data_IF_709262454683
#
_entry.id   IF_709262454683
#
_cell.length_a   1.000
_cell.length_b   1.000
_cell.length_c   1.000
_cell.angle_alpha   90.00
_cell.angle_beta   90.00
_cell.angle_gamma   90.00
#
_symmetry.space_group_name_H-M   'P 1'
#
loop_
_entity.id
_entity.type
_entity.pdbx_description
1 polymer ?
#
# COMPACT_ATOMS: atom_id res chain seq x y z
N UNK A 1 11.18 1.03 25.44
CA UNK A 1 11.20 -0.39 25.48
C UNK A 1 11.23 -1.48 26.32
N UNK A 2 10.55 -2.02 27.18
CA UNK A 2 11.05 -3.17 27.82
C UNK A 2 11.47 -4.25 27.61
N UNK A 3 12.55 -5.04 27.85
CA UNK A 3 13.30 -5.58 27.22
C UNK A 3 12.30 -7.13 26.68
N UNK A 4 11.44 -7.39 27.13
CA UNK A 4 10.37 -8.68 27.12
C UNK A 4 9.86 -7.87 25.31
N UNK A 5 9.65 -6.88 24.80
CA UNK A 5 9.55 -6.02 23.50
C UNK A 5 10.13 -6.52 22.30
N UNK A 6 11.71 -6.41 22.70
CA UNK A 6 12.40 -6.36 21.67
C UNK A 6 12.57 -7.70 21.36
N UNK A 7 12.75 -8.76 21.97
CA UNK A 7 12.87 -10.16 22.41
C UNK A 7 11.56 -10.80 21.38
N UNK A 8 10.15 -10.55 21.66
CA UNK A 8 9.60 -10.33 20.83
C UNK A 8 9.51 -9.86 19.18
N UNK A 9 9.65 -8.82 19.20
CA UNK A 9 10.63 -8.04 17.66
C UNK A 9 11.30 -8.70 17.28
N UNK A 10 12.26 -9.49 17.59
CA UNK A 10 13.29 -9.82 17.35
C UNK A 10 12.95 -11.45 16.55
N UNK A 11 12.55 -11.73 16.95
CA UNK A 11 11.37 -13.49 16.89
C UNK A 11 10.74 -12.88 15.56
N UNK A 12 9.59 -12.03 15.59
CA UNK A 12 8.69 -12.07 14.37
C UNK A 12 9.71 -11.28 13.49
N UNK A 13 10.59 -10.70 13.28
CA UNK A 13 11.56 -10.46 12.42
C UNK A 13 12.29 -11.77 11.78
N UNK A 14 12.84 -12.79 12.18
CA UNK A 14 13.42 -13.77 12.05
C UNK A 14 12.48 -14.46 11.17
N UNK A 15 11.08 -14.68 11.47
CA UNK A 15 9.92 -15.67 11.13
C UNK A 15 9.82 -14.95 10.06
N UNK A 16 9.66 -13.26 9.57
CA UNK A 16 8.90 -13.03 8.66
C UNK A 16 9.76 -12.73 7.46
N UNK A 17 11.12 -12.86 7.96
CA UNK A 17 12.38 -12.64 6.90
C UNK A 17 12.01 -12.98 5.46
N UNK A 18 11.98 -11.79 4.55
CA UNK A 18 11.94 -13.05 3.00
C UNK A 18 13.86 -12.96 3.42
N UNK A 19 14.40 -14.14 3.14
CA UNK A 19 15.48 -14.45 3.31
C UNK A 19 16.23 -14.08 1.65
N UNK A 20 15.48 -14.78 0.71
CA UNK A 20 16.21 -14.49 -0.70
C UNK A 20 16.67 -13.26 -1.05
N UNK A 21 15.55 -12.22 -1.06
CA UNK A 21 15.70 -11.12 -0.92
C UNK A 21 16.47 -10.24 -0.18
N UNK A 22 16.95 -10.78 1.36
CA UNK A 22 17.96 -9.92 1.54
C UNK A 22 19.50 -10.83 1.14
N UNK A 23 19.68 -12.07 0.86
CA UNK A 23 20.57 -12.06 0.12
C UNK A 23 20.86 -11.77 -1.03
N UNK A 24 19.76 -11.41 -1.82
CA UNK A 24 20.07 -10.48 -2.97
C UNK A 24 20.66 -9.09 -2.82
N UNK A 25 19.68 -8.55 -1.92
CA UNK A 25 20.43 -7.05 -1.01
C UNK A 25 21.50 -7.27 -0.37
N UNK A 26 22.23 -8.19 -0.04
CA UNK A 26 23.54 -8.23 0.29
C UNK A 26 24.64 -8.69 -0.77
N UNK A 27 24.10 -9.13 -1.68
CA UNK A 27 25.09 -9.39 -3.19
C UNK A 27 25.14 -8.10 -3.32
N UNK A 28 24.22 -7.33 -4.04
CA UNK A 28 23.76 -5.98 -4.16
C UNK A 28 24.93 -5.25 -3.95
N UNK A 29 24.61 -5.22 -2.92
CA UNK A 29 25.90 -4.07 -1.23
C UNK A 29 26.99 -4.27 -1.81
N UNK A 30 27.40 -5.40 -1.21
CA UNK A 30 28.78 -6.16 -1.08
C UNK A 30 29.65 -7.40 -1.52
N UNK A 31 28.91 -8.06 -2.63
CA UNK A 31 29.36 -9.05 -3.71
C UNK A 31 28.89 -10.28 -2.80
N UNK A 32 28.80 -10.09 -1.56
CA UNK A 32 28.93 -11.41 -0.61
C UNK A 32 27.49 -11.80 -0.90
N UNK A 33 27.30 -13.45 -0.47
CA UNK A 33 26.44 -14.20 -0.25
C UNK A 33 26.16 -14.21 1.19
N UNK A 34 27.14 -13.89 2.14
CA UNK A 34 26.92 -14.24 3.48
C UNK A 34 26.32 -12.92 4.00
N UNK A 35 25.13 -13.01 4.83
CA UNK A 35 24.17 -11.71 5.31
C UNK A 35 25.40 -11.18 6.49
N UNK A 36 25.46 -10.46 7.13
CA UNK A 36 26.17 -9.65 8.13
C UNK A 36 25.24 -9.48 9.73
N UNK A 37 24.79 -11.39 10.00
CA UNK A 37 24.07 -11.48 11.16
C UNK A 37 24.64 -10.44 12.58
N UNK A 38 25.68 -10.11 12.89
CA UNK A 38 25.71 -9.23 14.20
C UNK A 38 25.47 -7.86 13.66
N UNK A 39 25.22 -7.35 12.27
CA UNK A 39 24.88 -6.13 12.17
C UNK A 39 23.28 -6.04 12.09
N UNK A 40 22.94 -6.88 11.15
CA UNK A 40 21.49 -7.56 11.30
C UNK A 40 20.58 -7.25 12.69
N UNK A 41 21.44 -8.46 13.32
CA UNK A 41 20.81 -8.59 15.09
C UNK A 41 21.21 -7.59 16.14
N UNK A 42 21.97 -6.97 15.76
CA UNK A 42 22.75 -5.49 16.78
C UNK A 42 21.19 -4.23 16.38
N UNK A 43 20.86 -4.13 14.61
CA UNK A 43 20.52 -2.92 14.36
C UNK A 43 18.61 -3.51 15.11
N UNK A 44 18.30 -4.29 14.84
CA UNK A 44 17.01 -5.37 15.07
C UNK A 44 16.95 -4.79 16.71
N UNK A 45 17.56 -5.18 17.60
CA UNK A 45 17.58 -4.81 18.66
C UNK A 45 17.29 -3.90 19.58
N UNK A 46 18.67 -2.74 18.28
CA UNK A 46 19.07 -1.39 19.12
C UNK A 46 17.79 -0.67 18.49
N UNK A 47 17.53 -0.47 17.36
CA UNK A 47 16.35 0.60 16.59
C UNK A 47 15.35 -0.04 15.91
N UNK A 48 14.60 -1.74 16.57
CA UNK A 48 13.90 -1.98 16.32
C UNK A 48 13.51 -2.47 14.32
N UNK A 49 14.73 -2.67 13.25
CA UNK A 49 14.54 -2.78 12.55
C UNK A 49 14.10 -4.13 11.85
N UNK A 50 13.37 -4.60 11.11
CA UNK A 50 13.30 -5.79 10.54
C UNK A 50 14.57 -5.68 9.56
N UNK A 51 15.31 -6.92 9.06
CA UNK A 51 16.06 -6.95 8.58
C UNK A 51 15.94 -6.49 7.34
N UNK A 52 14.81 -6.56 6.27
CA UNK A 52 14.54 -5.73 5.27
C UNK A 52 14.50 -3.88 5.27
N UNK A 53 14.35 -3.63 7.00
CA UNK A 53 14.20 -2.20 6.93
C UNK A 53 16.07 -1.80 7.06
N UNK A 54 16.75 -2.61 7.63
CA UNK A 54 18.67 -2.17 7.45
C UNK A 54 18.90 -1.90 6.17
N UNK A 55 18.37 -2.99 5.15
CA UNK A 55 18.69 -2.46 3.84
C UNK A 55 18.01 -1.63 3.20
N UNK A 56 16.67 -1.45 3.41
CA UNK A 56 15.77 -0.41 2.51
C UNK A 56 16.33 1.08 3.12
N UNK A 57 16.57 1.24 4.20
CA UNK A 57 16.91 2.73 5.20
C UNK A 57 18.88 2.78 5.00
N UNK A 58 19.50 1.68 4.14
CA UNK A 58 20.72 1.93 4.07
C UNK A 58 21.42 2.05 5.24
N UNK A 59 20.81 1.03 6.41
CA UNK A 59 21.71 1.75 7.54
C UNK A 59 23.26 1.49 7.76
N UNK A 60 23.74 0.44 7.32
CA UNK A 60 25.22 0.25 7.05
C UNK A 60 25.21 1.65 6.21
N UNK A 61 25.66 2.41 6.12
CA UNK A 61 25.71 4.12 5.53
C UNK A 61 25.30 5.16 6.93
N UNK A 62 24.89 4.68 7.73
CA UNK A 62 23.89 5.75 8.79
C UNK A 62 24.83 5.57 10.40
N UNK A 63 24.77 6.54 10.76
CA UNK A 63 25.48 6.65 12.32
C UNK A 63 23.97 6.33 13.15
N UNK A 64 24.21 5.44 13.89
CA UNK A 64 23.34 5.39 15.23
C UNK A 64 22.07 6.59 15.71
N UNK A 65 22.56 7.79 15.53
CA UNK A 65 22.22 9.29 15.39
C UNK A 65 20.94 9.42 14.22
N UNK A 66 21.46 9.33 13.19
CA UNK A 66 20.60 9.35 11.74
C UNK A 66 19.76 7.90 12.38
N UNK A 67 20.30 6.73 12.20
CA UNK A 67 19.06 5.69 12.47
C UNK A 67 17.80 6.06 12.75
N UNK A 68 17.82 6.96 14.33
CA UNK A 68 16.50 6.99 15.03
C UNK A 68 15.85 7.81 14.59
N UNK A 69 15.94 8.32 13.32
CA UNK A 69 15.07 9.50 12.86
C UNK A 69 13.72 8.77 12.01
N UNK A 70 14.07 7.22 11.63
CA UNK A 70 13.22 6.21 10.67
C UNK A 70 12.52 5.64 11.74
N UNK A 71 11.33 5.74 11.20
CA UNK A 71 10.29 4.96 11.64
C UNK A 71 10.19 3.57 10.98
N UNK A 72 11.13 2.39 12.06
CA UNK A 72 11.17 1.21 11.67
C UNK A 72 10.14 0.59 12.01
N UNK A 73 10.29 -1.13 11.21
CA UNK A 73 8.88 -1.74 11.79
C UNK A 73 8.49 -2.06 12.94
N UNK A 74 9.68 -2.41 14.31
CA UNK A 74 8.92 -2.30 15.42
C UNK A 74 8.35 -1.04 15.95
N UNK A 75 8.80 -0.52 15.48
CA UNK A 75 8.25 1.31 15.65
C UNK A 75 6.82 1.32 15.37
N UNK A 76 6.84 1.45 13.98
CA UNK A 76 5.30 1.16 13.65
C UNK A 76 3.87 0.19 14.02
N UNK A 77 4.65 -0.91 14.42
CA UNK A 77 3.94 -1.85 15.08
C UNK A 77 3.30 -1.60 16.61
N UNK A 78 4.40 -1.12 17.23
CA UNK A 78 3.88 -0.73 18.79
C UNK A 78 2.70 1.11 18.70
N UNK A 79 3.64 1.34 17.66
CA UNK A 79 2.59 3.00 17.26
C UNK A 79 1.15 3.10 17.22
N UNK A 80 0.76 1.36 16.11
CA UNK A 80 0.00 1.41 15.48
C UNK A 80 -0.93 0.39 16.51
N UNK A 81 -0.24 0.01 17.30
CA UNK A 81 -0.70 -0.86 18.85
C UNK A 81 -1.12 -0.10 19.94
N UNK A 82 -0.58 0.82 19.95
CA UNK A 82 -1.15 2.35 21.05
C UNK A 82 -2.02 3.24 20.81
N UNK A 83 -1.74 3.47 19.45
CA UNK A 83 -2.76 4.62 19.20
C UNK A 83 -4.50 4.54 18.04
N UNK A 84 -4.59 2.94 17.40
CA UNK A 84 -5.24 2.70 16.60
C UNK A 84 -5.80 2.04 17.89
N UNK A 85 -7.28 2.17 17.53
CA UNK A 85 -8.30 1.57 17.85
C UNK A 85 -8.73 0.46 17.65
N UNK A 86 -9.07 -0.88 17.68
CA UNK A 86 -9.27 -1.87 16.72
C UNK A 86 -10.46 -1.88 15.84
N UNK A 87 -11.79 -1.40 16.76
CA UNK A 87 -12.78 -1.43 15.93
C UNK A 87 -12.60 -0.45 14.79
N UNK A 88 -12.36 0.92 15.31
CA UNK A 88 -11.79 1.84 13.79
C UNK A 88 -11.32 1.30 13.26
N UNK A 89 -9.67 0.04 13.25
CA UNK A 89 -8.90 -0.27 12.28
C UNK A 89 -9.92 -1.57 11.05
N UNK A 90 -10.84 -2.23 11.66
CA UNK A 90 -11.86 -3.17 11.10
C UNK A 90 -12.87 -2.35 10.47
N UNK A 91 -13.49 -1.47 10.99
CA UNK A 91 -13.94 -0.53 9.95
C UNK A 91 -13.54 0.16 8.52
N UNK A 92 -12.21 0.63 8.76
CA UNK A 92 -11.41 0.72 7.35
C UNK A 92 -11.07 -0.25 6.96
N UNK A 93 -10.55 -1.81 7.01
CA UNK A 93 -10.42 -3.20 6.31
C UNK A 93 -11.54 -3.24 5.58
N UNK A 94 -12.52 -3.36 6.17
CA UNK A 94 -14.30 -3.69 5.08
C UNK A 94 -14.73 -2.59 4.35
N UNK A 95 -14.46 -2.57 3.36
CA UNK A 95 -14.63 -1.81 2.30
C UNK A 95 -16.05 -1.61 1.73
N UNK A 96 -17.34 -2.76 2.41
CA UNK A 96 -18.33 -2.40 2.51
C UNK A 96 -18.88 -1.30 3.95
N UNK A 97 -18.28 -1.94 4.91
CA UNK A 97 -18.29 -0.38 6.06
C UNK A 97 -17.67 0.78 5.93
N UNK A 98 -16.63 0.26 5.24
CA UNK A 98 -15.45 1.69 4.81
C UNK A 98 -16.75 2.91 4.06
N UNK A 99 -17.72 2.32 2.98
CA UNK A 99 -18.00 2.74 1.93
C UNK A 99 -19.49 3.69 2.90
N UNK A 100 -20.30 2.83 3.93
CA UNK A 100 -21.05 3.54 4.14
C UNK A 100 -21.05 4.51 5.24
N UNK A 101 -20.04 4.58 5.66
CA UNK A 101 -19.06 5.20 6.89
C UNK A 101 -18.73 6.92 6.19
N UNK A 102 -18.18 6.42 5.37
CA UNK A 102 -17.49 7.91 4.26
C UNK A 102 -18.01 8.24 2.89
N UNK A 103 -19.29 7.68 3.03
CA UNK A 103 -19.99 7.74 1.23
C UNK A 103 -19.60 9.60 0.68
N UNK A 104 -19.70 10.28 1.55
CA UNK A 104 -19.69 11.74 1.30
C UNK A 104 -18.18 12.34 0.72
N UNK A 105 -17.42 11.40 1.19
CA UNK A 105 -15.79 11.48 0.87
C UNK A 105 -15.43 10.57 -0.57
N UNK A 106 -16.18 9.90 -0.87
CA UNK A 106 -15.99 8.70 -2.08
C UNK A 106 -15.29 9.15 -3.39
N UNK A 107 -16.06 10.22 -3.50
CA UNK A 107 -16.38 11.02 -4.74
C UNK A 107 -16.56 10.20 -5.92
N UNK A 108 -17.16 8.79 -5.77
CA UNK A 108 -17.91 7.77 -6.49
C UNK A 108 -18.63 7.13 -5.91
N UNK A 109 -19.14 6.54 -6.88
CA UNK A 109 -20.63 5.51 -6.50
C UNK A 109 -19.81 4.18 -6.16
N UNK A 110 -20.31 3.30 -5.37
CA UNK A 110 -20.13 2.24 -5.13
C UNK A 110 -21.46 1.54 -4.60
N UNK A 111 -21.59 -0.02 -4.97
CA UNK A 111 -22.49 -0.80 -4.47
C UNK A 111 -21.75 -1.77 -4.00
N UNK A 112 -22.85 -2.14 -3.25
CA UNK A 112 -22.63 -3.89 -2.57
C UNK A 112 -23.35 -4.74 -3.92
N UNK A 113 -23.66 -6.28 -3.76
CA UNK A 113 -24.55 -6.57 -4.98
C UNK A 113 -25.91 -6.16 -4.22
N UNK A 114 -26.16 -6.58 -3.47
CA UNK A 114 -27.58 -6.28 -3.22
C UNK A 114 -28.11 -4.93 -4.09
N UNK A 115 -27.56 -3.62 -3.76
CA UNK A 115 -27.79 -2.45 -4.08
C UNK A 115 -27.70 -2.65 -5.81
N UNK A 116 -26.45 -3.28 -6.23
CA UNK A 116 -26.81 -3.36 -7.63
C UNK A 116 -27.88 -4.30 -8.23
N UNK A 117 -28.36 -5.37 -7.31
CA UNK A 117 -29.76 -5.95 -8.10
C UNK A 117 -30.98 -4.94 -8.12
N UNK A 118 -31.26 -4.03 -7.06
CA UNK A 118 -32.40 -2.82 -7.58
C UNK A 118 -32.09 -1.83 -8.27
N UNK A 119 -30.80 -1.86 -9.11
CA UNK A 119 -30.34 -0.77 -10.05
C UNK A 119 -31.41 -1.14 -11.53
N UNK A 120 -31.64 -0.35 -12.06
CA UNK A 120 -33.03 -0.34 -13.12
C UNK A 120 -31.79 -1.10 -14.71
N UNK A 121 -32.63 -2.02 -14.64
CA UNK A 121 -32.23 -3.61 -15.37
C UNK A 121 -31.26 -3.00 -17.13
N UNK A 122 -32.16 -1.95 -17.75
CA UNK A 122 -31.93 -1.14 -18.49
C UNK A 122 -30.70 -0.17 -18.42
N UNK A 123 -30.39 0.24 -17.79
CA UNK A 123 -29.50 1.62 -17.77
C UNK A 123 -28.21 0.82 -17.75
N UNK A 124 -27.43 1.71 -18.25
CA UNK A 124 -25.73 1.42 -18.74
C UNK A 124 -25.13 1.96 -17.36
N UNK A 125 -24.37 0.94 -17.46
CA UNK A 125 -23.36 0.85 -16.23
C UNK A 125 -22.33 1.76 -16.37
N UNK A 126 -21.43 2.80 -15.61
CA UNK A 126 -20.29 3.04 -15.55
C UNK A 126 -19.18 2.09 -16.08
N UNK A 127 -17.82 2.15 -16.16
CA UNK A 127 -16.93 1.19 -16.52
C UNK A 127 -16.94 0.75 -14.60
N UNK A 128 -16.78 -0.36 -14.46
CA UNK A 128 -16.89 -0.97 -12.83
C UNK A 128 -15.47 -1.37 -12.75
N UNK A 129 -14.69 -1.50 -11.25
CA UNK A 129 -14.07 -2.62 -11.26
C UNK A 129 -14.68 -3.52 -9.86
N UNK A 130 -14.18 -4.43 -9.80
CA UNK A 130 -14.89 -4.98 -8.76
C UNK A 130 -13.55 -5.57 -7.37
N UNK A 131 -13.68 -5.48 -6.24
CA UNK A 131 -12.98 -5.82 -5.99
C UNK A 131 -13.41 -6.13 -4.23
N UNK A 132 -12.44 -7.28 -3.84
CA UNK A 132 -12.99 -8.39 -2.42
C UNK A 132 -12.99 -6.79 -1.13
N UNK A 133 -14.12 -7.26 -0.79
CA UNK A 133 -14.37 -6.76 0.40
C UNK A 133 -13.36 -6.80 1.43
N UNK A 134 -12.73 -7.78 1.86
CA UNK A 134 -11.61 -7.91 2.56
C UNK A 134 -10.19 -8.09 1.93
N UNK A 135 -9.25 -7.79 1.93
CA UNK A 135 -8.25 -7.86 1.30
C UNK A 135 -6.91 -6.61 1.10
N UNK A 136 -5.72 -6.89 0.77
CA UNK A 136 -4.52 -5.62 0.62
C UNK A 136 -4.06 -6.37 -0.45
N UNK A 137 -3.17 -5.24 -0.91
CA UNK A 137 -2.23 -4.89 -2.13
C UNK A 137 -3.06 -5.06 -3.72
N UNK A 138 -4.00 -4.92 -3.95
CA UNK A 138 -4.66 -5.15 -4.92
C UNK A 138 -5.00 -6.60 -5.53
N UNK A 139 -5.43 -7.76 -4.37
CA UNK A 139 -5.31 -8.87 -4.61
C UNK A 139 -7.02 -9.01 -4.93
N UNK A 140 -7.39 -9.68 -6.08
CA UNK A 140 -8.73 -10.64 -6.30
C UNK A 140 -9.04 -9.49 -6.77
N UNK A 141 -8.71 -7.98 -7.45
CA UNK A 141 -9.71 -6.82 -8.16
C UNK A 141 -9.79 -7.30 -9.47
N UNK A 142 -10.81 -7.54 -10.33
CA UNK A 142 -11.22 -7.29 -11.25
C UNK A 142 -11.44 -6.47 -11.93
N UNK A 143 -11.09 -6.15 -13.39
CA UNK A 143 -11.39 -5.05 -14.53
C UNK A 143 -12.49 -5.58 -15.89
N UNK A 144 -13.14 -5.41 -15.40
CA UNK A 144 -14.56 -6.30 -16.78
C UNK A 144 -14.59 -5.11 -18.15
N UNK A 145 -14.66 -5.29 -19.06
CA UNK A 145 -15.08 -4.51 -20.24
C UNK A 145 -16.55 -3.51 -19.33
N UNK A 146 -16.46 -2.71 -20.67
CA UNK A 146 -17.58 -2.09 -20.59
C UNK A 146 -18.80 -3.24 -20.88
N UNK A 147 -20.34 -2.61 -19.68
CA UNK A 147 -21.54 -3.51 -20.10
C UNK A 147 -22.23 -2.37 -20.70
N UNK A 148 -23.17 -2.70 -21.67
CA UNK A 148 -24.30 -2.61 -22.39
C UNK A 148 -25.63 -1.60 -21.47
N UNK A 149 -25.62 -2.73 -19.92
CA UNK A 149 -26.78 -2.86 -19.62
C UNK A 149 -26.50 -3.40 -17.87
N UNK A 150 -27.22 -3.06 -17.03
CA UNK A 150 -27.05 -3.67 -15.55
C UNK A 150 -27.42 -5.43 -15.42
N UNK A 151 -28.53 -5.56 -16.46
CA UNK A 151 -28.80 -7.19 -16.90
C UNK A 151 -27.18 -7.58 -17.26
N UNK A 152 -26.28 -7.32 -18.24
CA UNK A 152 -25.37 -8.18 -18.52
C UNK A 152 -24.31 -7.94 -17.36
N UNK A 153 -24.31 -6.97 -16.69
CA UNK A 153 -23.14 -6.43 -15.89
C UNK A 153 -23.39 -7.74 -14.75
N UNK A 154 -24.92 -7.93 -14.26
CA UNK A 154 -25.14 -8.98 -13.23
C UNK A 154 -24.59 -10.52 -13.07
N UNK A 155 -25.22 -10.43 -14.84
CA UNK A 155 -24.79 -11.83 -15.30
C UNK A 155 -23.67 -12.22 -15.62
N UNK A 156 -23.03 -11.26 -16.06
CA UNK A 156 -21.25 -11.98 -15.70
C UNK A 156 -20.98 -11.78 -14.78
N UNK A 157 -21.43 -10.44 -13.75
CA UNK A 157 -21.08 -10.72 -11.88
C UNK A 157 -21.17 -12.37 -11.62
N UNK A 158 -22.43 -12.92 -11.56
CA UNK A 158 -22.49 -13.96 -11.19
C UNK A 158 -21.80 -15.08 -11.82
N UNK A 159 -21.42 -14.99 -12.97
CA UNK A 159 -20.74 -15.91 -13.87
C UNK A 159 -19.29 -16.30 -13.67
N UNK A 160 -18.67 -15.09 -13.24
CA UNK A 160 -17.54 -14.81 -12.34
C UNK A 160 -16.82 -15.38 -11.14
N UNK A 161 -18.13 -14.64 -10.57
CA UNK A 161 -18.04 -14.57 -8.69
C UNK A 161 -18.84 -15.63 -8.55
N UNK A 162 -18.17 -17.09 -7.61
CA UNK A 162 -18.68 -17.32 -7.00
C UNK A 162 -20.23 -17.07 -5.85
N UNK A 163 -19.46 -15.81 -4.98
CA UNK A 163 -20.08 -15.25 -4.05
C UNK A 163 -19.83 -13.39 -4.00
N UNK A 164 -20.94 -13.11 -4.82
CA UNK A 164 -21.17 -11.53 -5.17
C UNK A 164 -21.65 -10.98 -3.73
N UNK A 165 -21.59 -11.29 -3.00
CA UNK A 165 -21.57 -10.41 -1.41
C UNK A 165 -20.60 -10.25 -0.48
N UNK A 166 -19.22 -11.28 -1.18
CA UNK A 166 -18.01 -10.98 -0.78
C UNK A 166 -17.21 -9.64 -1.72
N UNK A 167 -17.77 -8.72 -2.02
CA UNK A 167 -16.98 -7.83 -3.21
C UNK A 167 -17.92 -6.76 -3.54
N UNK A 168 -17.09 -5.90 -3.06
CA UNK A 168 -17.79 -4.44 -3.72
C UNK A 168 -17.86 -4.03 -5.29
N UNK A 169 -18.36 -3.29 -5.81
CA UNK A 169 -18.32 -3.20 -7.09
C UNK A 169 -18.48 -0.98 -7.28
N UNK A 170 -17.22 -0.83 -7.62
CA UNK A 170 -17.08 0.42 -7.75
C UNK A 170 -17.06 1.05 -8.96
N UNK A 171 -17.68 2.36 -9.72
CA UNK A 171 -17.35 2.94 -10.63
C UNK A 171 -15.85 3.16 -10.41
N UNK A 172 -15.37 2.88 -12.14
CA UNK A 172 -14.17 3.52 -12.21
C UNK A 172 -13.65 4.91 -12.20
N UNK A 173 -12.31 5.38 -11.52
CA UNK A 173 -11.85 5.90 -11.24
C UNK A 173 -11.04 6.52 -13.15
N UNK A 174 -11.57 7.83 -13.44
CA UNK A 174 -10.81 8.36 -14.60
C UNK A 174 -9.98 9.21 -13.94
N UNK A 175 -8.87 8.84 -13.29
CA UNK A 175 -7.40 9.93 -12.89
C UNK A 175 -7.28 11.29 -13.42
N UNK A 176 -6.74 12.49 -12.64
CA UNK A 176 -6.63 13.90 -13.50
C UNK A 176 -5.51 13.36 -14.29
N UNK A 177 -5.61 14.26 -15.41
CA UNK A 177 -4.56 14.65 -16.69
C UNK A 177 -3.36 14.83 -16.85
N UNK A 178 -2.74 15.18 -15.41
CA UNK A 178 -1.41 15.69 -14.61
C UNK A 178 -1.23 14.25 -14.27
N UNK A 179 -1.79 13.21 -13.73
CA UNK A 179 -1.08 12.05 -13.05
C UNK A 179 -1.52 11.02 -14.05
N UNK A 180 -2.22 11.41 -14.80
CA UNK A 180 -2.33 10.01 -16.33
C UNK A 180 -0.90 10.64 -17.26
N UNK A 181 -0.49 11.46 -16.98
CA UNK A 181 0.39 11.85 -18.07
C UNK A 181 2.19 11.22 -17.45
N UNK A 182 1.62 10.68 -16.18
CA UNK A 182 2.75 9.77 -15.41
C UNK A 182 2.85 8.27 -16.06
N UNK A 183 1.63 7.63 -16.01
CA UNK A 183 1.13 6.54 -16.35
C UNK A 183 0.07 6.39 -16.52
N UNK A 184 -0.74 6.51 -18.10
CA UNK A 184 -2.40 6.69 -18.30
C UNK A 184 -3.16 4.56 -17.78
N UNK A 185 -2.31 3.83 -17.81
CA UNK A 185 -2.49 2.14 -17.77
C UNK A 185 -2.72 2.18 -16.36
N UNK A 186 -2.39 2.98 -15.07
CA UNK A 186 -2.41 2.62 -13.94
C UNK A 186 -2.77 3.82 -13.36
N UNK A 187 -3.90 3.67 -12.12
CA UNK A 187 -4.14 4.76 -11.04
C UNK A 187 -3.06 4.97 -10.84
N UNK A 188 -2.66 5.81 -10.41
CA UNK A 188 -1.46 6.94 -9.74
C UNK A 188 -1.63 7.03 -8.36
N UNK A 189 -1.48 7.08 -7.13
CA UNK A 189 -2.68 7.67 -5.95
C UNK A 189 -1.18 9.01 -4.89
N UNK A 190 -2.33 9.50 -4.63
CA UNK A 190 -1.39 10.82 -3.67
C UNK A 190 -1.70 9.41 -1.90
N UNK A 191 -0.37 8.96 -1.65
CA UNK A 191 -0.14 8.59 -0.01
C UNK A 191 -0.14 9.54 0.93
N UNK A 192 -0.61 10.00 1.83
CA UNK A 192 -1.34 11.02 3.12
C UNK A 192 -0.79 9.54 4.24
N UNK A 193 0.46 9.86 4.99
CA UNK A 193 0.07 9.51 6.35
C UNK A 193 0.61 10.34 6.95
N UNK A 194 -0.81 9.95 7.98
CA UNK A 194 -1.19 10.84 9.49
C UNK A 194 -0.95 10.04 10.72
N UNK A 195 -0.86 10.97 11.68
CA UNK A 195 -1.09 10.18 12.98
C UNK A 195 -2.27 11.41 13.75
N UNK A 196 -2.88 10.56 14.42
CA UNK A 196 -4.01 10.67 14.83
C UNK A 196 -3.77 11.43 16.45
N UNK A 197 -3.59 12.64 17.19
CA UNK A 197 -3.41 11.96 18.45
C UNK A 197 -3.98 13.38 19.40
N UNK A 198 -4.99 13.48 20.03
CA UNK A 198 -5.51 14.49 21.34
C UNK A 198 -6.64 15.15 20.36
N UNK A 199 -7.31 14.22 19.24
CA UNK A 199 -8.08 15.02 18.25
C UNK A 199 -7.81 15.87 17.08
N UNK A 200 -6.04 15.77 17.16
CA UNK A 200 -5.14 16.45 15.81
C UNK A 200 -4.82 15.53 14.91
N UNK A 201 -5.38 16.26 13.58
CA UNK A 201 -4.06 15.18 12.84
C UNK A 201 -2.71 15.66 12.29
N UNK A 202 -2.28 14.68 12.62
CA UNK A 202 -0.50 15.54 12.48
C UNK A 202 -0.19 14.39 10.76
N UNK A 203 0.33 15.16 9.73
CA UNK A 203 0.36 14.52 8.37
C UNK A 203 2.15 14.38 8.61
N UNK A 204 2.71 13.45 8.76
CA UNK A 204 3.96 12.52 8.98
C UNK A 204 4.80 12.53 7.64
N UNK A 205 4.24 12.17 6.30
CA UNK A 205 4.69 12.20 4.99
C UNK A 205 3.75 11.89 3.99
N UNK A 206 3.83 12.80 2.68
CA UNK A 206 3.34 12.43 1.33
C UNK A 206 4.54 11.73 0.63
N UNK A 207 3.52 10.80 0.06
CA UNK A 207 4.29 10.49 -1.33
C UNK A 207 3.18 10.19 -2.70
N UNK A 208 3.37 10.75 -4.14
CA UNK A 208 3.41 9.98 -4.99
C UNK A 208 3.59 8.63 -5.33
N UNK A 209 2.56 7.79 -5.43
CA UNK A 209 2.68 6.33 -5.89
C UNK A 209 2.23 6.34 -7.63
N UNK A 210 2.86 5.96 -7.83
CA UNK A 210 3.03 5.79 -9.32
C UNK A 210 3.04 4.21 -10.01
N UNK A 211 2.55 3.72 -10.99
CA UNK A 211 2.09 2.07 -11.51
C UNK A 211 3.22 2.50 -12.53
N UNK A 212 3.76 1.14 -12.81
CA UNK A 212 4.70 0.86 -13.66
C UNK A 212 4.01 -0.12 -14.85
N UNK A 213 2.91 -0.43 -14.78
CA UNK A 213 2.23 -1.41 -15.36
C UNK A 213 0.72 -1.18 -15.51
N UNK A 214 -0.21 -1.67 -16.42
CA UNK A 214 -1.58 -1.51 -16.43
C UNK A 214 -2.10 -2.62 -14.50
N UNK A 215 -3.21 -1.82 -14.19
CA UNK A 215 -3.70 -2.25 -13.03
C UNK A 215 -3.25 -1.24 -11.80
N UNK A 216 -2.32 -1.09 -10.88
CA UNK A 216 -2.73 -1.17 -9.52
C UNK A 216 -1.00 -0.37 -9.36
N UNK A 217 -0.75 0.79 -8.78
CA UNK A 217 0.33 1.60 -8.07
C UNK A 217 0.90 0.53 -7.17
N UNK A 218 1.23 -0.60 -6.53
CA UNK A 218 1.56 -1.18 -5.60
C UNK A 218 3.45 -1.31 -5.55
N UNK A 219 3.64 -0.93 -4.27
CA UNK A 219 5.15 -0.52 -4.18
C UNK A 219 5.81 -2.31 -4.62
N UNK A 220 5.23 -3.22 -3.29
CA UNK A 220 5.55 -4.40 -3.57
C UNK A 220 5.36 -5.18 -5.02
N UNK A 221 4.37 -4.60 -6.29
CA UNK A 221 4.21 -5.21 -7.33
C UNK A 221 5.44 -4.39 -8.22
N UNK A 222 6.16 -3.61 -7.86
CA UNK A 222 7.01 -2.61 -8.78
C UNK A 222 6.74 -1.57 -9.02
N UNK A 223 5.63 -0.95 -8.41
CA UNK A 223 5.53 0.43 -8.57
C UNK A 223 6.35 1.49 -8.03
N UNK A 224 6.29 2.89 -8.01
CA UNK A 224 7.73 3.75 -8.12
C UNK A 224 6.67 4.94 -6.70
N UNK A 225 7.54 5.30 -5.84
CA UNK A 225 7.64 6.22 -4.91
C UNK A 225 8.31 7.15 -4.50
N UNK A 226 7.74 8.83 -5.01
CA UNK A 226 8.08 9.60 -5.31
C UNK A 226 7.92 10.21 -3.61
N UNK A 227 8.23 11.01 -3.38
CA UNK A 227 8.23 11.75 -1.81
C UNK A 227 7.64 12.80 -2.60
N UNK A 228 7.10 13.66 -1.78
CA UNK A 228 6.85 14.77 -1.51
C UNK A 228 7.06 15.70 -0.48
N UNK A 229 7.64 16.50 -0.87
CA UNK A 229 7.61 17.67 0.55
C UNK A 229 6.22 18.37 1.29
N UNK A 230 6.11 18.67 2.61
CA UNK A 230 4.62 18.92 3.05
C UNK A 230 4.41 20.23 2.05
N UNK A 231 4.92 21.03 1.52
CA UNK A 231 4.32 22.21 0.95
C UNK A 231 3.89 21.74 -0.71
N UNK A 232 3.51 20.20 -0.72
CA UNK A 232 3.67 20.08 -2.39
C UNK A 232 4.38 19.90 -3.09
N UNK A 233 5.31 20.23 -3.04
CA UNK A 233 6.22 19.68 -3.81
C UNK A 233 7.28 18.26 -4.48
N UNK A 234 7.29 18.14 -4.83
CA UNK A 234 7.94 16.58 -5.58
C UNK A 234 9.18 16.85 -5.29
N UNK A 235 9.83 15.72 -4.82
CA UNK A 235 11.20 15.44 -4.66
C UNK A 235 11.14 14.46 -5.32
N UNK A 236 12.14 14.83 -6.76
CA UNK A 236 12.62 13.36 -7.60
C UNK A 236 13.99 13.05 -6.93
N UNK A 237 14.63 11.89 -7.00
CA UNK A 237 13.99 11.16 -8.23
C UNK A 237 12.66 10.22 -7.29
N UNK A 238 12.08 9.54 -8.07
CA UNK A 238 11.05 8.42 -7.58
C UNK A 238 11.78 6.69 -7.73
N UNK A 239 11.39 6.41 -6.83
CA UNK A 239 12.28 5.27 -6.12
C UNK A 239 11.77 3.84 -6.06
N UNK A 240 12.27 2.89 -6.19
CA UNK A 240 11.41 0.92 -6.27
C UNK A 240 11.79 0.61 -4.73
N UNK A 241 10.94 -0.56 -4.52
CA UNK A 241 11.06 -1.08 -2.99
C UNK A 241 12.75 -1.74 -3.24
N UNK A 242 12.81 -2.22 -4.16
CA UNK A 242 14.64 -2.62 -3.96
C UNK A 242 15.47 -1.55 -3.71
N UNK A 243 16.01 -1.09 -2.88
CA UNK A 243 16.98 0.09 -2.61
C UNK A 243 17.87 0.15 -2.89
N UNK A 244 18.45 -0.94 -4.28
CA UNK A 244 19.53 -0.91 -5.06
C UNK A 244 19.21 -0.66 -6.56
N UNK A 245 18.43 -0.66 -6.74
CA UNK A 245 17.40 -0.45 -8.04
C UNK A 245 17.46 1.04 -8.71
N UNK A 246 18.47 1.22 -9.45
CA UNK A 246 18.63 2.79 -9.50
C UNK A 246 17.50 3.86 -10.07
N UNK A 247 17.37 4.83 -9.54
CA UNK A 247 16.46 5.94 -9.65
C UNK A 247 16.02 6.22 -10.68
N UNK A 248 15.00 6.96 -10.58
CA UNK A 248 13.90 6.78 -11.67
C UNK A 248 13.17 8.49 -11.83
N UNK A 249 14.10 8.98 -12.56
CA UNK A 249 13.69 10.48 -13.36
C UNK A 249 13.34 10.46 -14.15
N UNK A 250 13.01 10.05 -14.76
CA UNK A 250 11.92 9.77 -16.25
C UNK A 250 10.94 8.53 -16.16
N UNK A 251 9.92 8.69 -16.03
CA UNK A 251 8.77 7.35 -15.91
C UNK A 251 9.33 6.50 -16.92
N UNK A 252 9.10 4.96 -16.45
CA UNK A 252 9.91 4.26 -17.89
C UNK A 252 8.79 3.84 -19.13
N UNK A 253 7.28 4.23 -18.85
CA UNK A 253 6.47 3.97 -20.04
C UNK A 253 6.23 5.48 -20.39
#
# INVERSE_FOLDING_TARGET
MRYTSRWRNLRYHLRTAEWETLREYQHSWSGSQRLPWLALLRSSWQHGTSFADYYRYRFFEKTPVQRRSYITTSLRHELTRQLNDPNSAELLKDKACFKLHFADLLGREIWSWSELQQLDPALQPPRLVLKPRWGQQGEGILFPENFASWVQARHWIQAQLQDPDRYVFEAYIVQHPALAALNPSSLNTLRVVTCLQADQVEIWALALRIGTRPGTDNFSNGGLGLEISLDGVLLPPAVKKNPFAPPCLVHPV
#
